data_IF_485508241241
#
_entry.id   IF_485508241241
#
_cell.length_a   1.000
_cell.length_b   1.000
_cell.length_c   1.000
_cell.angle_alpha   90.00
_cell.angle_beta   90.00
_cell.angle_gamma   90.00
#
_symmetry.space_group_name_H-M   'P 1'
#
loop_
_entity.id
_entity.type
_entity.pdbx_description
1 polymer ?
#
# COMPACT_ATOMS: atom_id res chain seq x y z
N UNK A 1 -15.77 -3.32 15.95
CA UNK A 1 -16.42 -1.82 15.78
C UNK A 1 -17.45 -2.07 14.07
N UNK A 2 -18.28 -0.90 13.54
CA UNK A 2 -18.30 -0.94 12.87
C UNK A 2 -17.85 0.11 11.89
N UNK A 3 -17.97 -0.08 10.45
CA UNK A 3 -17.35 0.83 9.52
C UNK A 3 -17.02 2.46 10.05
N UNK A 4 -18.88 2.98 9.89
CA UNK A 4 -18.91 4.04 10.22
C UNK A 4 -18.21 4.68 11.86
N UNK A 5 -18.18 3.52 12.64
CA UNK A 5 -17.70 4.17 13.66
C UNK A 5 -16.14 4.42 14.05
N UNK A 6 -15.60 3.36 12.80
CA UNK A 6 -14.11 3.09 12.98
C UNK A 6 -13.67 4.37 12.29
N UNK A 7 -14.29 4.88 11.09
CA UNK A 7 -14.22 5.65 10.31
C UNK A 7 -14.35 7.43 11.51
N UNK A 8 -15.75 7.58 11.90
CA UNK A 8 -15.08 8.66 12.74
C UNK A 8 -14.40 8.77 13.83
N UNK A 9 -13.98 8.05 14.26
CA UNK A 9 -13.01 7.61 15.83
C UNK A 9 -11.42 7.85 15.29
N UNK A 10 -11.07 7.31 13.64
CA UNK A 10 -9.82 7.22 12.95
C UNK A 10 -9.60 8.66 12.57
N UNK A 11 -10.78 9.62 12.45
CA UNK A 11 -10.84 10.92 12.02
C UNK A 11 -10.69 11.86 13.19
N UNK A 12 -11.07 11.39 13.80
CA UNK A 12 -10.96 12.36 15.35
C UNK A 12 -9.68 12.17 16.25
N UNK A 13 -8.83 10.87 15.70
CA UNK A 13 -7.57 10.54 16.49
C UNK A 13 -6.94 11.20 15.59
N UNK A 14 -6.77 11.22 14.22
CA UNK A 14 -6.12 12.05 13.44
C UNK A 14 -5.80 13.89 13.60
N UNK A 15 -7.37 14.00 13.45
CA UNK A 15 -7.37 15.54 13.57
C UNK A 15 -7.31 16.34 14.24
N UNK A 16 -7.80 15.56 15.77
CA UNK A 16 -8.39 16.08 17.23
C UNK A 16 -9.78 16.08 16.63
N UNK A 17 -10.35 17.15 18.01
CA UNK A 17 -11.58 17.70 18.07
C UNK A 17 -12.10 18.70 16.87
N UNK A 18 -12.96 17.93 15.96
CA UNK A 18 -14.11 18.60 15.24
C UNK A 18 -15.04 18.97 14.88
N UNK A 19 -16.13 20.15 14.23
CA UNK A 19 -17.49 20.42 14.30
C UNK A 19 -17.93 19.41 13.29
N UNK A 20 -18.82 18.86 14.00
CA UNK A 20 -19.44 17.61 13.60
C UNK A 20 -20.05 17.33 11.57
N UNK A 21 -20.34 18.80 11.25
CA UNK A 21 -20.32 19.42 9.91
C UNK A 21 -18.86 18.65 8.88
N UNK A 22 -18.21 19.32 9.73
CA UNK A 22 -16.46 19.02 9.32
C UNK A 22 -15.80 17.81 9.08
N UNK A 23 -16.00 17.02 10.75
CA UNK A 23 -16.05 15.28 10.70
C UNK A 23 -16.73 14.97 9.51
N UNK A 24 -18.35 15.08 9.57
CA UNK A 24 -18.83 14.51 8.29
C UNK A 24 -18.69 14.49 6.73
N UNK A 25 -18.34 15.91 6.68
CA UNK A 25 -17.49 16.55 5.43
C UNK A 25 -16.35 15.59 5.17
N UNK A 26 -15.34 15.33 6.14
CA UNK A 26 -14.12 14.56 5.79
C UNK A 26 -14.32 13.29 5.46
N UNK A 27 -15.06 12.59 6.00
CA UNK A 27 -15.16 11.23 6.35
C UNK A 27 -16.85 10.88 5.20
N UNK A 28 -16.85 11.69 4.46
CA UNK A 28 -17.71 11.08 3.43
C UNK A 28 -19.24 10.63 3.82
N UNK A 29 -19.81 11.16 5.09
CA UNK A 29 -21.11 10.87 5.97
C UNK A 29 -22.14 12.12 5.98
N UNK A 30 -23.19 11.44 5.83
CA UNK A 30 -24.56 13.01 6.04
C UNK A 30 -23.81 13.32 7.58
N UNK A 31 -24.78 14.40 7.45
CA UNK A 31 -24.14 15.30 9.34
C UNK A 31 -25.34 14.46 10.54
N UNK A 32 -26.46 13.88 9.87
CA UNK A 32 -27.47 12.90 10.16
C UNK A 32 -26.81 11.80 11.13
N UNK A 33 -25.91 10.90 10.08
CA UNK A 33 -25.20 10.01 10.25
C UNK A 33 -24.06 10.20 11.18
N UNK A 34 -23.38 11.08 11.06
CA UNK A 34 -22.42 11.65 11.83
C UNK A 34 -22.32 11.50 13.13
N UNK A 35 -23.60 12.61 13.42
CA UNK A 35 -23.92 12.85 14.39
C UNK A 35 -24.66 11.66 15.51
N UNK A 36 -25.30 10.70 14.66
CA UNK A 36 -25.98 9.67 15.68
C UNK A 36 -24.73 8.40 15.62
N UNK A 37 -23.90 8.06 15.17
CA UNK A 37 -22.30 7.22 15.39
C UNK A 37 -21.58 8.38 16.52
N UNK A 38 -21.28 9.51 16.48
CA UNK A 38 -20.85 10.23 17.21
C UNK A 38 -21.41 9.86 18.88
N UNK A 39 -22.73 10.28 18.78
CA UNK A 39 -23.36 9.83 20.16
C UNK A 39 -23.66 8.54 20.47
N UNK A 40 -23.20 7.64 20.32
CA UNK A 40 -23.08 5.98 19.95
C UNK A 40 -21.59 6.17 20.62
N UNK A 41 -20.52 6.35 20.04
CA UNK A 41 -19.05 6.40 20.25
C UNK A 41 -18.99 6.98 21.67
N UNK A 42 -19.65 8.22 22.30
CA UNK A 42 -19.75 8.63 23.22
C UNK A 42 -20.56 7.97 24.67
N UNK A 43 -21.31 7.09 24.07
CA UNK A 43 -22.18 6.44 25.02
C UNK A 43 -20.98 5.26 25.29
N UNK A 44 -20.78 4.92 24.25
CA UNK A 44 -19.72 3.59 24.40
C UNK A 44 -18.51 3.70 25.31
N UNK A 45 -18.33 5.47 25.49
CA UNK A 45 -17.38 6.00 26.16
C UNK A 45 -15.86 5.87 25.17
N UNK A 46 -15.95 5.77 24.14
CA UNK A 46 -14.66 6.37 23.35
C UNK A 46 -14.56 7.45 22.78
N UNK A 47 -15.44 8.29 22.90
CA UNK A 47 -15.35 9.82 22.56
C UNK A 47 -15.66 10.64 23.91
N UNK A 48 -14.99 11.16 24.34
CA UNK A 48 -15.41 12.35 25.16
C UNK A 48 -14.91 13.85 25.17
N UNK A 49 -15.85 14.44 25.13
CA UNK A 49 -16.09 16.04 24.90
C UNK A 49 -14.98 16.30 23.57
N UNK A 50 -15.48 15.43 22.10
CA UNK A 50 -15.14 15.87 21.15
C UNK A 50 -13.53 14.94 20.97
N UNK A 51 -13.16 14.48 21.80
CA UNK A 51 -11.85 13.74 21.57
C UNK A 51 -11.73 12.47 22.01
N UNK A 52 -10.87 11.59 21.26
CA UNK A 52 -11.14 10.11 21.27
C UNK A 52 -10.15 10.14 22.91
N UNK A 53 -11.02 9.12 24.05
CA UNK A 53 -10.71 8.33 24.81
C UNK A 53 -9.46 7.18 24.49
N UNK A 54 -8.88 7.06 25.81
CA UNK A 54 -7.87 5.71 26.03
C UNK A 54 -8.99 4.78 25.45
N UNK A 55 -9.78 3.86 25.70
CA UNK A 55 -10.90 3.22 25.68
C UNK A 55 -11.25 3.41 23.98
N UNK A 56 -11.49 4.40 23.56
CA UNK A 56 -11.33 4.78 22.44
C UNK A 56 -10.00 4.13 21.53
N UNK A 57 -8.61 4.62 21.91
CA UNK A 57 -7.80 3.89 21.47
C UNK A 57 -7.49 2.68 21.16
N UNK A 58 -7.73 2.01 22.72
CA UNK A 58 -7.46 0.70 22.78
C UNK A 58 -8.94 0.00 21.71
N UNK A 59 -9.81 0.42 21.33
CA UNK A 59 -10.86 -0.23 20.81
C UNK A 59 -10.50 -0.19 19.31
N UNK A 60 -9.63 0.96 18.60
CA UNK A 60 -8.39 1.29 17.24
C UNK A 60 -7.34 -0.05 17.53
N UNK A 61 -6.88 -0.51 17.94
CA UNK A 61 -5.15 -1.30 18.06
C UNK A 61 -5.82 -2.60 17.45
N UNK A 62 -6.87 -3.05 17.60
CA UNK A 62 -7.20 -4.30 16.78
C UNK A 62 -7.10 -3.90 14.73
N UNK A 63 -7.10 -2.81 14.89
CA UNK A 63 -6.98 -1.77 12.93
C UNK A 63 -5.78 -1.51 13.10
N UNK A 64 -4.88 -1.27 14.06
CA UNK A 64 -3.44 -0.78 13.71
C UNK A 64 -2.64 -1.84 12.88
N UNK A 65 -1.78 -0.52 11.69
CA UNK A 65 -1.01 -1.28 10.56
C UNK A 65 0.39 -1.43 11.81
N UNK A 66 0.79 -2.79 11.45
CA UNK A 66 2.09 -3.52 12.18
C UNK A 66 3.42 -2.78 11.76
N UNK A 67 3.42 -2.44 9.96
CA UNK A 67 4.48 -2.47 9.43
C UNK A 67 4.25 -2.51 7.81
N UNK A 68 5.34 -1.87 7.55
CA UNK A 68 5.74 -1.61 6.31
C UNK A 68 6.52 -2.72 5.34
N UNK A 69 6.09 -3.59 4.31
CA UNK A 69 6.92 -3.99 3.66
C UNK A 69 7.31 -3.81 1.96
N UNK A 70 8.71 -3.17 1.31
CA UNK A 70 8.73 -2.67 0.27
C UNK A 70 9.02 -4.38 -0.54
N UNK A 71 8.74 -4.05 -1.88
CA UNK A 71 8.93 -5.32 -2.98
C UNK A 71 10.09 -4.46 -3.32
N UNK A 72 11.01 -4.90 -3.61
CA UNK A 72 12.33 -3.79 -4.07
C UNK A 72 13.30 -4.60 -4.67
N UNK A 73 13.27 -5.87 -5.34
CA UNK A 73 13.91 -6.04 -5.57
C UNK A 73 14.56 -6.45 -7.07
N UNK A 74 13.22 -5.78 -7.87
CA UNK A 74 13.42 -5.90 -8.91
C UNK A 74 14.52 -5.14 -10.29
N UNK A 75 15.16 -5.79 -11.27
CA UNK A 75 16.39 -4.87 -12.49
C UNK A 75 15.95 -3.77 -12.19
N UNK A 76 14.87 -3.12 -12.67
CA UNK A 76 14.65 -1.94 -13.23
C UNK A 76 14.82 -1.58 -14.56
N UNK A 77 14.71 -2.76 -15.37
CA UNK A 77 15.94 -2.60 -16.63
C UNK A 77 14.98 -1.98 -17.75
N UNK A 78 13.62 -1.06 -17.46
CA UNK A 78 13.22 -0.48 -18.39
C UNK A 78 13.89 1.32 -17.88
N UNK A 79 14.47 1.53 -16.75
CA UNK A 79 15.05 2.90 -16.87
C UNK A 79 16.58 2.75 -16.88
N UNK A 80 16.95 2.11 -17.62
CA UNK A 80 18.49 2.01 -17.98
C UNK A 80 18.94 3.46 -19.03
N UNK A 81 19.84 4.34 -18.93
CA UNK A 81 20.86 3.42 -18.07
C UNK A 81 21.46 3.66 -16.58
N UNK A 82 20.42 4.18 -15.76
CA UNK A 82 20.38 4.94 -14.53
C UNK A 82 20.63 3.40 -13.80
N UNK A 83 19.69 2.44 -13.94
CA UNK A 83 19.57 1.38 -13.12
C UNK A 83 20.62 0.23 -13.39
N UNK A 84 21.79 0.91 -13.93
CA UNK A 84 23.42 -0.03 -14.36
C UNK A 84 23.83 0.26 -12.56
N UNK A 85 23.44 1.61 -12.55
CA UNK A 85 24.38 1.97 -10.82
C UNK A 85 23.42 2.16 -9.62
N UNK A 86 22.00 1.98 -10.12
CA UNK A 86 21.02 2.81 -9.12
C UNK A 86 20.05 1.97 -8.86
N UNK A 87 18.97 1.06 -8.09
CA UNK A 87 18.30 0.60 -7.98
C UNK A 87 16.71 1.54 -8.43
N UNK A 88 16.28 1.02 -8.99
CA UNK A 88 14.83 2.07 -9.65
C UNK A 88 14.27 2.45 -8.28
N UNK A 89 14.23 2.50 -6.97
CA UNK A 89 13.48 2.99 -5.73
C UNK A 89 14.64 3.53 -5.40
N UNK A 90 15.44 3.67 -5.50
CA UNK A 90 16.83 4.86 -5.08
C UNK A 90 17.09 6.01 -5.72
N UNK A 91 16.34 5.84 -7.28
CA UNK A 91 16.35 6.91 -8.10
C UNK A 91 15.39 8.02 -7.60
N UNK A 92 16.27 9.47 -7.68
CA UNK A 92 15.56 10.68 -7.42
C UNK A 92 14.93 10.98 -8.41
N UNK A 93 13.80 11.60 -7.73
CA UNK A 93 12.59 12.82 -8.71
C UNK A 93 12.66 13.91 -7.91
N UNK A 94 12.96 15.11 -8.66
CA UNK A 94 12.83 16.56 -7.95
C UNK A 94 14.06 16.12 -6.60
N UNK A 95 15.18 15.18 -6.37
CA UNK A 95 15.88 15.20 -5.56
C UNK A 95 15.80 14.55 -4.22
N UNK A 96 14.05 13.78 -4.40
CA UNK A 96 13.44 12.75 -3.42
C UNK A 96 13.74 11.56 -4.48
N UNK A 97 14.33 10.35 -3.27
CA UNK A 97 14.32 9.15 -3.64
C UNK A 97 12.38 8.27 -3.69
N UNK A 98 12.49 7.76 -4.98
CA UNK A 98 11.13 7.17 -5.12
C UNK A 98 10.61 6.57 -3.39
N UNK A 99 11.84 5.79 -2.99
CA UNK A 99 11.36 4.99 -2.12
C UNK A 99 11.04 5.90 -0.64
N UNK A 100 11.23 6.41 -0.42
CA UNK A 100 11.62 8.03 0.83
C UNK A 100 10.14 8.50 0.39
N UNK A 101 9.77 8.62 -0.26
CA UNK A 101 8.30 9.11 -0.62
C UNK A 101 7.07 8.23 0.61
N UNK A 102 7.48 6.77 0.26
CA UNK A 102 6.40 5.85 1.03
C UNK A 102 6.93 5.50 1.97
N UNK A 103 8.26 5.37 2.38
CA UNK A 103 8.81 5.21 4.05
C UNK A 103 8.31 6.61 4.57
N UNK A 104 8.70 7.73 4.09
CA UNK A 104 8.27 9.10 5.08
C UNK A 104 6.70 9.12 5.31
N UNK A 105 5.58 8.71 4.42
CA UNK A 105 4.77 8.60 4.23
C UNK A 105 4.10 7.27 5.71
N UNK A 106 4.97 6.62 5.59
CA UNK A 106 4.67 5.29 7.23
C UNK A 106 5.21 5.37 7.98
N UNK A 107 5.94 6.61 8.16
CA UNK A 107 6.80 6.80 9.27
C UNK A 107 5.80 8.14 10.13
N UNK A 108 5.44 9.34 9.16
CA UNK A 108 4.33 10.03 9.85
C UNK A 108 3.24 9.58 10.11
N UNK A 109 2.39 8.19 9.24
CA UNK A 109 1.55 7.09 10.20
C UNK A 109 1.71 6.67 11.50
N UNK A 110 2.97 6.56 11.75
CA UNK A 110 3.50 5.88 12.85
C UNK A 110 3.32 4.50 13.27
N UNK A 111 3.72 3.95 11.69
CA UNK A 111 4.09 2.84 11.56
C UNK A 111 6.10 2.75 11.22
N UNK A 112 6.15 1.75 12.80
CA UNK A 112 7.84 1.94 13.29
C UNK A 112 8.51 0.59 12.49
N UNK A 113 7.76 -0.74 11.67
CA UNK A 113 8.28 -1.21 11.29
C UNK A 113 8.65 -1.48 9.95
N UNK A 114 9.70 -1.21 9.19
CA UNK A 114 9.99 -0.59 7.85
C UNK A 114 10.78 -2.31 7.27
N UNK A 115 10.59 -3.03 6.45
CA UNK A 115 10.93 -3.97 5.82
C UNK A 115 11.05 -3.77 4.09
N UNK A 116 12.37 -3.56 3.49
CA UNK A 116 12.67 -3.81 2.45
C UNK A 116 13.14 -5.26 2.00
N UNK A 117 12.51 -5.90 1.08
CA UNK A 117 13.10 -6.83 0.25
C UNK A 117 13.79 -6.45 -0.85
N UNK A 118 15.13 -6.61 -1.29
CA UNK A 118 16.04 -6.27 -1.52
C UNK A 118 16.75 -7.43 -2.43
N UNK A 119 17.28 -6.92 -3.57
CA UNK A 119 18.25 -7.97 -4.62
C UNK A 119 19.10 -7.59 -5.60
N UNK A 120 18.35 -6.81 -6.83
CA UNK A 120 19.57 -6.44 -7.56
C UNK A 120 20.29 -5.21 -6.85
N UNK A 121 21.43 -4.90 -6.88
CA UNK A 121 22.23 -4.10 -6.38
C UNK A 121 21.94 -3.85 -4.62
N UNK A 122 21.57 -4.72 -4.45
CA UNK A 122 21.11 -4.79 -2.89
C UNK A 122 21.88 -3.95 -1.71
N UNK A 123 22.98 -4.40 -1.90
CA UNK A 123 23.85 -2.58 -1.06
C UNK A 123 23.45 -1.17 -1.26
N UNK A 124 23.17 -1.02 -1.98
CA UNK A 124 22.87 0.13 -2.42
C UNK A 124 21.58 0.95 -1.28
N UNK A 125 20.93 0.05 -0.82
CA UNK A 125 19.73 0.04 -0.44
C UNK A 125 20.39 0.00 1.54
N UNK A 126 21.63 -0.16 1.50
CA UNK A 126 22.38 -0.04 2.72
C UNK A 126 22.15 1.69 2.83
N UNK A 127 22.14 2.88 1.79
CA UNK A 127 22.36 4.22 2.09
C UNK A 127 21.07 4.84 2.68
N UNK A 128 19.98 3.56 2.94
CA UNK A 128 18.59 4.09 3.69
C UNK A 128 18.72 3.78 5.33
N UNK A 129 19.69 3.75 5.95
CA UNK A 129 19.84 3.11 6.94
C UNK A 129 20.36 4.86 7.51
N UNK A 130 20.90 5.63 6.68
CA UNK A 130 20.91 7.27 7.44
C UNK A 130 20.05 7.55 7.56
N UNK A 131 18.79 7.76 6.94
CA UNK A 131 17.81 8.44 7.16
C UNK A 131 16.86 7.50 8.10
N UNK A 132 16.78 6.29 7.77
CA UNK A 132 15.98 5.26 8.85
C UNK A 132 16.65 4.48 9.88
N UNK A 133 17.14 4.67 10.67
CA UNK A 133 18.34 3.40 11.23
C UNK A 133 17.12 2.00 11.46
N UNK A 134 15.67 2.44 11.72
CA UNK A 134 15.32 0.77 11.87
C UNK A 134 14.63 0.35 10.89
N UNK A 135 14.99 0.20 9.80
CA UNK A 135 15.08 -0.58 8.83
C UNK A 135 15.49 -1.59 8.95
N UNK A 136 14.67 -2.67 7.98
CA UNK A 136 15.17 -4.23 8.13
C UNK A 136 15.17 -4.18 6.27
N UNK A 137 16.17 -5.14 6.29
CA UNK A 137 16.48 -5.27 4.46
C UNK A 137 16.30 -6.84 5.00
N UNK A 138 15.82 -7.76 4.03
CA UNK A 138 15.70 -8.97 3.35
C UNK A 138 16.19 -9.34 2.20
N UNK A 139 17.28 -10.05 2.13
CA UNK A 139 17.68 -10.18 0.95
C UNK A 139 17.04 -11.30 -0.23
N UNK A 140 16.45 -11.58 -1.16
CA UNK A 140 16.13 -12.23 -1.90
C UNK A 140 17.42 -12.27 -3.44
N UNK A 141 17.96 -13.62 -2.67
CA UNK A 141 18.75 -13.97 -3.55
C UNK A 141 18.20 -14.69 -4.97
N UNK A 142 16.79 -14.86 -5.24
CA UNK A 142 16.40 -15.19 -6.55
C UNK A 142 15.52 -14.29 -7.37
N UNK A 143 16.13 -12.98 -7.27
CA UNK A 143 15.65 -12.20 -7.74
C UNK A 143 15.51 -11.84 -8.74
N UNK A 144 17.04 -12.49 -9.89
CA UNK A 144 17.20 -12.96 -11.53
C UNK A 144 16.55 -14.42 -11.55
N UNK A 145 15.97 -14.64 -11.19
CA UNK A 145 15.27 -15.97 -12.03
C UNK A 145 13.80 -16.52 -11.57
N UNK A 146 13.31 -15.60 -10.85
CA UNK A 146 11.85 -15.64 -10.60
C UNK A 146 11.47 -14.07 -9.96
N UNK A 147 9.98 -14.28 -10.36
CA UNK A 147 9.14 -13.03 -10.66
C UNK A 147 8.67 -12.20 -9.07
N UNK A 148 8.83 -11.11 -8.70
CA UNK A 148 8.27 -10.76 -6.86
C UNK A 148 7.56 -11.46 -6.06
N UNK A 149 7.09 -12.46 -6.98
CA UNK A 149 6.15 -13.71 -5.80
C UNK A 149 7.73 -14.12 -4.97
N UNK A 150 8.44 -14.20 -5.54
CA UNK A 150 9.52 -15.01 -5.04
C UNK A 150 10.19 -14.14 -3.32
N UNK A 151 9.97 -12.33 -3.77
CA UNK A 151 10.15 -11.25 -2.67
C UNK A 151 9.00 -11.46 -1.73
N UNK A 152 7.91 -11.73 -2.00
CA UNK A 152 6.83 -11.86 -0.69
C UNK A 152 6.63 -13.12 -0.21
N UNK A 153 7.37 -14.14 -0.86
CA UNK A 153 7.32 -15.49 -0.45
C UNK A 153 8.52 -15.92 0.51
N UNK A 154 9.30 -14.71 0.79
CA UNK A 154 10.48 -14.19 1.93
C UNK A 154 9.73 -13.93 3.09
N UNK A 155 8.85 -13.14 2.92
CA UNK A 155 8.22 -12.54 4.09
C UNK A 155 6.56 -12.75 4.57
N UNK A 156 6.34 -13.90 3.76
CA UNK A 156 4.63 -14.53 3.94
C UNK A 156 4.34 -14.11 5.30
N UNK A 157 4.83 -14.68 6.35
CA UNK A 157 4.41 -14.26 7.56
C UNK A 157 4.57 -13.18 8.53
N UNK A 158 4.75 -12.40 7.63
CA UNK A 158 5.16 -10.93 8.00
C UNK A 158 3.77 -10.05 7.36
N UNK A 159 3.06 -10.30 6.40
CA UNK A 159 2.09 -9.67 5.24
C UNK A 159 1.04 -9.49 6.24
N UNK A 160 0.65 -10.21 7.53
CA UNK A 160 -0.58 -10.30 7.81
C UNK A 160 -0.59 -8.68 8.74
N UNK A 161 -1.57 -7.96 8.70
CA UNK A 161 -1.42 -6.86 9.42
C UNK A 161 -0.30 -5.32 8.93
N UNK A 162 -0.22 -5.05 7.47
CA UNK A 162 0.89 -4.69 6.89
C UNK A 162 0.39 -4.25 6.35
N UNK A 163 0.98 -2.81 5.30
CA UNK A 163 1.16 -2.60 4.05
C UNK A 163 1.56 -3.23 3.37
N UNK A 164 1.98 -3.50 2.09
CA UNK A 164 2.70 -4.17 1.03
C UNK A 164 2.66 -3.05 -0.08
N UNK A 165 4.05 -2.68 -0.76
CA UNK A 165 4.66 -1.85 -1.42
C UNK A 165 5.47 -2.07 -2.58
N UNK A 166 4.94 -1.98 -3.78
CA UNK A 166 5.74 -2.18 -5.12
C UNK A 166 6.37 -0.65 -4.70
N UNK A 167 7.77 -1.11 -4.92
CA UNK A 167 9.00 0.20 -4.67
C UNK A 167 9.31 1.16 -6.18
N UNK A 168 8.45 0.91 -6.83
CA UNK A 168 8.57 2.18 -7.83
C UNK A 168 7.48 2.86 -8.35
N UNK A 169 6.64 3.51 -7.09
CA UNK A 169 5.54 4.23 -7.19
C UNK A 169 6.34 5.75 -6.29
N UNK A 170 6.03 6.88 -6.85
CA UNK A 170 6.72 8.03 -6.24
C UNK A 170 5.15 8.30 -5.49
N UNK A 171 4.89 8.66 -4.37
CA UNK A 171 4.00 8.60 -3.72
C UNK A 171 3.79 10.19 -3.27
N UNK A 172 2.51 10.99 -3.83
CA UNK A 172 1.99 12.49 -4.39
C UNK A 172 1.39 12.74 -2.61
N UNK A 173 0.50 12.05 -2.53
CA UNK A 173 -0.67 12.61 -1.51
C UNK A 173 -0.23 11.33 -0.30
N UNK A 174 0.46 12.05 0.73
CA UNK A 174 0.90 10.96 1.70
C UNK A 174 0.01 10.75 3.13
N UNK A 175 -1.20 11.11 2.83
CA UNK A 175 -2.78 10.73 3.60
C UNK A 175 -2.93 9.93 3.18
N UNK A 176 -2.65 8.89 1.97
CA UNK A 176 -3.33 7.41 1.91
C UNK A 176 -2.95 6.70 2.38
N UNK A 177 -1.46 6.86 3.41
CA UNK A 177 -1.08 6.17 4.39
C UNK A 177 -1.48 6.17 5.59
N UNK A 178 -2.61 5.49 6.08
CA UNK A 178 -2.83 5.58 7.78
C UNK A 178 -2.46 5.04 8.16
N UNK A 179 -2.58 4.94 9.72
CA UNK A 179 -2.15 4.28 10.97
C UNK A 179 -2.70 3.08 11.49
N UNK A 180 -3.88 3.20 10.73
CA UNK A 180 -5.77 2.14 10.91
C UNK A 180 -6.01 1.88 9.70
N UNK A 181 -6.31 0.76 9.36
CA UNK A 181 -7.10 0.17 8.47
C UNK A 181 -8.09 -1.04 8.67
N UNK A 182 -9.22 -0.53 8.18
CA UNK A 182 -10.42 -1.42 8.85
C UNK A 182 -10.54 -2.46 7.99
N UNK A 183 -9.89 -2.91 6.77
CA UNK A 183 -9.89 -4.14 6.03
C UNK A 183 -9.00 -4.23 5.25
N UNK A 184 -8.94 -4.93 4.58
CA UNK A 184 -7.73 -5.45 3.56
C UNK A 184 -8.24 -4.67 2.20
N UNK A 185 -7.28 -3.89 1.91
CA UNK A 185 -7.62 -3.41 0.70
C UNK A 185 -6.20 -3.67 -0.64
N UNK A 186 -6.33 -2.70 -1.38
CA UNK A 186 -5.38 -2.18 -2.44
C UNK A 186 -5.78 -1.18 -3.03
N UNK A 187 -5.35 0.32 -3.64
CA UNK A 187 -5.43 1.29 -3.77
C UNK A 187 -5.45 1.20 -5.52
N UNK A 188 -6.57 1.40 -5.70
CA UNK A 188 -7.22 1.70 -7.41
C UNK A 188 -7.88 3.07 -7.88
N UNK A 189 -7.65 3.74 -8.88
CA UNK A 189 -8.13 4.60 -9.46
C UNK A 189 -9.49 4.06 -10.54
N UNK A 190 -10.64 4.82 -10.29
CA UNK A 190 -11.75 4.15 -11.62
C UNK A 190 -11.09 5.17 -12.97
N UNK A 191 -11.92 4.28 -13.88
CA UNK A 191 -10.94 4.31 -15.34
C UNK A 191 -11.90 3.90 -15.63
N UNK A 192 -12.57 4.16 -17.23
CA UNK A 192 -13.51 3.90 -18.25
C UNK A 192 -12.32 2.55 -18.92
N UNK A 193 -10.91 3.03 -18.95
CA UNK A 193 -10.19 1.89 -19.66
C UNK A 193 -8.49 2.41 -18.95
N UNK A 194 -7.85 1.14 -19.05
CA UNK A 194 -6.27 1.56 -18.86
C UNK A 194 -5.86 -0.14 -19.80
N UNK A 195 -4.38 0.40 -20.32
CA UNK A 195 -3.21 -0.36 -21.09
C UNK A 195 -3.01 -1.47 -19.88
N UNK A 196 -2.75 -0.78 -18.63
CA UNK A 196 -1.86 -1.69 -17.50
C UNK A 196 -2.88 -2.55 -16.61
N UNK A 197 -2.27 -3.47 -15.45
CA UNK A 197 -3.29 -3.79 -14.60
C UNK A 197 -4.45 -3.36 -13.64
N UNK A 198 -5.11 -4.19 -13.77
CA UNK A 198 -6.57 -3.25 -13.02
C UNK A 198 -7.17 -4.62 -12.51
N UNK A 199 -8.04 -4.01 -11.35
CA UNK A 199 -9.35 -4.43 -10.47
C UNK A 199 -10.63 -4.82 -11.38
N UNK A 200 -10.92 -5.78 -11.71
CA UNK A 200 -12.65 -5.89 -11.25
C UNK A 200 -13.44 -5.97 -10.12
N UNK A 201 -14.53 -5.59 -10.04
CA UNK A 201 -15.08 -5.26 -8.59
C UNK A 201 -16.10 -5.24 -8.56
N UNK A 202 -16.81 -6.34 -7.45
CA UNK A 202 -18.38 -5.62 -7.77
C UNK A 202 -19.08 -4.29 -6.83
N UNK A 203 -20.23 -4.50 -6.85
CA UNK A 203 -20.81 -3.44 -6.38
C UNK A 203 -20.54 -3.06 -4.24
N UNK A 204 -19.95 -3.49 -4.03
CA UNK A 204 -19.15 -3.05 -2.57
C UNK A 204 -17.86 -3.42 -2.83
N UNK A 205 -16.84 -2.48 -4.06
CA UNK A 205 -15.36 -2.57 -4.53
C UNK A 205 -14.45 -4.16 -4.24
N UNK A 206 -15.19 -4.91 -4.15
CA UNK A 206 -14.55 -6.23 -3.33
C UNK A 206 -13.89 -6.87 -4.53
N UNK A 207 -12.94 -6.78 -4.79
CA UNK A 207 -12.04 -7.96 -6.06
C UNK A 207 -12.37 -8.91 -6.29
N UNK A 208 -12.68 -8.94 -7.81
CA UNK A 208 -13.33 -10.51 -8.01
C UNK A 208 -12.10 -11.04 -9.18
N UNK A 209 -11.17 -10.08 -10.00
CA UNK A 209 -10.33 -10.75 -10.95
C UNK A 209 -9.28 -9.49 -11.09
N UNK A 210 -8.24 -9.60 -10.90
CA UNK A 210 -6.75 -8.91 -11.70
C UNK A 210 -6.59 -9.64 -12.63
N UNK A 211 -6.31 -8.07 -13.79
CA UNK A 211 -6.06 -8.50 -14.98
C UNK A 211 -5.72 -7.70 -15.99
N UNK A 212 -4.86 -7.27 -17.37
CA UNK A 212 -4.57 -6.59 -18.08
C UNK A 212 -4.76 -6.54 -19.41
N UNK A 213 -5.27 -5.65 -20.52
CA UNK A 213 -5.93 -4.25 -20.30
C UNK A 213 -6.76 -4.02 -19.74
N UNK A 214 -8.00 -3.18 -19.05
CA UNK A 214 -8.79 -3.19 -18.52
C UNK A 214 -9.87 -2.27 -19.30
N UNK A 215 -11.15 -2.32 -18.84
CA UNK A 215 -12.28 -1.23 -19.14
C UNK A 215 -13.06 -1.35 -18.25
N UNK A 216 -13.74 -0.02 -17.86
CA UNK A 216 -14.69 0.05 -16.75
C UNK A 216 -14.08 -0.87 -15.49
N UNK A 217 -12.83 -0.04 -15.13
CA UNK A 217 -12.58 -0.60 -14.11
C UNK A 217 -11.61 0.03 -13.08
N UNK A 218 -10.98 -0.75 -12.14
CA UNK A 218 -9.65 0.42 -11.44
C UNK A 218 -8.07 -0.26 -11.68
N UNK A 219 -7.83 0.89 -12.26
CA UNK A 219 -6.72 0.84 -12.59
C UNK A 219 -5.70 0.51 -11.05
N UNK A 220 -4.74 -0.49 -11.05
CA UNK A 220 -4.33 -0.98 -10.02
C UNK A 220 -2.84 0.25 -9.60
N UNK A 221 -2.92 0.80 -8.50
CA UNK A 221 -1.48 0.71 -8.03
C UNK A 221 -1.08 -0.10 -6.74
N UNK A 222 0.10 -0.21 -6.94
CA UNK A 222 1.04 -1.13 -6.32
C UNK A 222 1.03 -0.78 -4.51
N UNK A 223 -0.40 -0.15 -3.87
CA UNK A 223 -0.36 -0.11 -2.99
C UNK A 223 -1.13 -1.04 -2.07
N UNK A 224 -0.97 -2.02 -1.58
CA UNK A 224 -2.10 -2.50 -0.43
C UNK A 224 -1.98 -3.07 0.95
N UNK A 225 -3.02 -3.43 1.84
CA UNK A 225 -2.94 -3.00 3.08
C UNK A 225 -3.53 -4.67 3.02
N UNK A 226 -2.77 -5.81 3.98
CA UNK A 226 -3.57 -6.74 4.15
C UNK A 226 -3.94 -7.12 5.97
N UNK A 227 -4.88 -7.56 6.23
CA UNK A 227 -5.67 -7.87 7.67
C UNK A 227 -4.96 -8.82 8.40
N UNK A 228 -4.83 -9.39 9.20
CA UNK A 228 -4.31 -10.69 9.49
C UNK A 228 -4.87 -12.09 9.40
N UNK A 229 -6.24 -11.66 8.92
CA UNK A 229 -6.99 -13.29 8.21
C UNK A 229 -6.43 -13.24 6.70
N UNK A 230 -6.10 -12.07 6.15
CA UNK A 230 -6.13 -11.72 4.45
C UNK A 230 -4.05 -12.48 4.58
N UNK A 231 -3.25 -11.97 5.41
CA UNK A 231 -2.01 -12.44 5.67
C UNK A 231 -1.75 -14.18 5.85
N UNK A 232 -2.74 -14.64 6.91
CA UNK A 232 -2.79 -16.06 6.92
C UNK A 232 -3.25 -16.92 5.96
N UNK A 233 -4.21 -16.06 4.57
CA UNK A 233 -4.75 -16.66 3.87
C UNK A 233 -3.76 -16.31 2.54
N UNK A 234 -2.96 -15.27 2.70
CA UNK A 234 -2.00 -15.52 1.40
C UNK A 234 -0.58 -16.61 1.87
N UNK A 235 -0.11 -16.35 3.25
CA UNK A 235 0.66 -17.36 3.40
C UNK A 235 0.42 -18.97 3.02
N UNK A 236 -0.81 -19.01 2.99
CA UNK A 236 -1.14 -20.40 2.65
C UNK A 236 -0.95 -20.55 1.01
N UNK A 237 -1.77 -19.73 0.29
CA UNK A 237 -1.85 -20.02 -0.76
C UNK A 237 -0.42 -19.44 -2.04
N UNK A 238 -0.09 -18.97 -1.43
CA UNK A 238 1.47 -17.76 -2.03
C UNK A 238 2.18 -19.71 -2.29
N UNK A 239 2.63 -20.67 -1.02
CA UNK A 239 2.84 -21.73 -0.96
C UNK A 239 2.32 -22.85 -2.34
N UNK A 240 1.52 -22.86 -2.38
CA UNK A 240 0.21 -23.44 -3.21
C UNK A 240 0.60 -22.89 -5.04
N UNK A 241 0.92 -21.36 -5.22
CA UNK A 241 1.19 -20.98 -6.44
C UNK A 241 2.69 -21.46 -6.12
N UNK A 242 3.25 -20.33 -5.45
CA UNK A 242 5.05 -20.80 -5.97
C UNK A 242 5.90 -21.87 -5.58
N UNK A 243 5.32 -22.93 -5.45
CA UNK A 243 5.71 -24.63 -5.59
C UNK A 243 5.20 -25.77 -5.67
N UNK A 244 3.65 -25.30 -6.15
CA UNK A 244 2.81 -26.34 -6.77
C UNK A 244 2.63 -26.03 -8.35
N UNK A 245 2.24 -24.71 -8.22
CA UNK A 245 1.63 -24.58 -9.92
C UNK A 245 2.59 -24.71 -10.83
N UNK A 246 2.30 -24.86 -11.65
CA UNK A 246 3.30 -24.77 -13.15
C UNK A 246 3.37 -23.57 -13.46
N UNK A 247 4.86 -22.71 -13.63
CA UNK A 247 4.94 -21.65 -13.97
C UNK A 247 4.83 -20.49 -12.83
N UNK A 248 4.36 -21.12 -11.37
CA UNK A 248 4.01 -20.36 -10.33
C UNK A 248 5.54 -19.39 -10.08
N UNK A 249 6.67 -19.55 -10.43
CA UNK A 249 7.84 -18.66 -10.18
C UNK A 249 7.99 -17.71 -10.80
N UNK A 250 6.64 -17.47 -11.77
CA UNK A 250 6.95 -16.25 -12.95
C UNK A 250 5.53 -15.63 -12.42
N UNK A 251 4.89 -15.78 -11.74
CA UNK A 251 3.57 -15.14 -11.11
C UNK A 251 3.99 -13.77 -10.43
N UNK A 252 3.13 -12.88 -10.11
CA UNK A 252 3.63 -11.66 -9.29
C UNK A 252 2.82 -12.19 -8.21
N UNK A 253 3.36 -11.39 -6.82
CA UNK A 253 2.88 -11.32 -5.48
C UNK A 253 1.25 -11.29 -5.21
N UNK A 254 0.35 -10.71 -5.82
CA UNK A 254 -0.88 -10.09 -6.10
C UNK A 254 -1.49 -10.99 -6.74
N UNK A 255 -1.15 -11.81 -7.69
CA UNK A 255 -1.85 -12.48 -8.46
C UNK A 255 -2.42 -13.80 -7.16
N UNK A 256 -1.50 -14.17 -6.21
CA UNK A 256 -2.25 -14.92 -5.17
C UNK A 256 -3.47 -14.99 -5.03
N UNK A 257 -4.16 -14.21 -3.86
CA UNK A 257 -5.15 -13.66 -3.61
C UNK A 257 -5.97 -12.66 -4.40
N UNK A 258 -5.66 -11.60 -5.14
CA UNK A 258 -6.30 -11.16 -6.36
C UNK A 258 -6.82 -11.68 -8.10
N UNK A 259 -6.06 -12.91 -8.18
CA UNK A 259 -6.18 -13.61 -8.95
C UNK A 259 -6.51 -15.23 -8.81
N UNK A 260 -5.76 -15.92 -8.63
CA UNK A 260 -5.76 -17.46 -8.60
C UNK A 260 -7.03 -17.68 -7.24
N UNK A 261 -6.97 -17.18 -6.46
CA UNK A 261 -7.75 -17.82 -5.14
C UNK A 261 -8.60 -16.04 -4.80
N UNK A 262 -9.10 -15.46 -5.56
CA UNK A 262 -9.72 -14.36 -5.23
C UNK A 262 -11.34 -14.60 -5.06
N UNK A 263 -11.85 -15.79 -4.62
CA UNK A 263 -13.01 -16.28 -4.10
C UNK A 263 -12.79 -16.34 -2.55
N UNK A 264 -11.51 -16.63 -2.26
CA UNK A 264 -10.83 -17.13 -0.79
C UNK A 264 -10.77 -15.43 -0.18
N UNK A 265 -10.62 -14.49 -0.33
CA UNK A 265 -9.74 -13.39 0.21
C UNK A 265 -11.09 -12.58 0.07
N UNK A 266 -10.90 -11.31 1.07
CA UNK A 266 -11.97 -10.40 1.16
C UNK A 266 -11.19 -9.04 0.98
N UNK A 267 -10.66 -8.92 -0.04
CA UNK A 267 -10.07 -7.63 -0.26
C UNK A 267 -10.68 -6.26 -1.16
N UNK A 268 -11.05 -5.15 -1.27
CA UNK A 268 -11.40 -4.55 -1.72
C UNK A 268 -10.47 -3.27 -2.07
N UNK A 269 -11.25 -2.50 -3.47
CA UNK A 269 -10.00 -1.36 -3.72
C UNK A 269 -10.66 -0.58 -3.16
N UNK A 270 -9.36 0.59 -2.79
CA UNK A 270 -9.54 1.46 -1.92
C UNK A 270 -8.75 2.67 -2.71
N UNK A 271 -10.64 3.15 -3.37
CA UNK A 271 -10.23 4.78 -4.60
C UNK A 271 -9.45 5.47 -3.95
N UNK A 272 -8.23 5.87 -4.92
CA UNK A 272 -7.50 6.94 -5.19
C UNK A 272 -7.59 7.76 -6.36
N UNK A 273 -6.88 8.76 -6.65
CA UNK A 273 -7.11 9.16 -8.16
C UNK A 273 -5.58 9.13 -8.63
N UNK A 274 -5.41 9.55 -10.05
CA UNK A 274 -4.01 9.62 -11.06
C UNK A 274 -3.34 10.67 -10.38
N UNK A 275 -3.42 11.86 -8.99
CA UNK A 275 -2.54 12.66 -9.10
C UNK A 275 -1.89 12.61 -7.51
N UNK A 276 -2.79 11.43 -7.15
CA UNK A 276 -2.15 11.02 -5.88
C UNK A 276 -0.89 10.45 -5.53
N UNK A 277 -0.49 9.90 -6.76
CA UNK A 277 0.77 8.94 -7.06
C UNK A 277 0.99 9.37 -8.50
N UNK A 278 2.46 8.59 -8.92
CA UNK A 278 3.00 8.32 -9.88
C UNK A 278 3.69 7.06 -10.03
N UNK A 279 3.72 6.64 -10.78
CA UNK A 279 4.73 5.29 -11.43
C UNK A 279 5.32 5.66 -12.26
N UNK A 280 6.62 5.53 -12.13
CA UNK A 280 7.27 6.06 -13.04
C UNK A 280 8.57 4.60 -13.48
N UNK A 281 7.77 4.08 -14.50
CA UNK A 281 8.56 2.50 -15.40
C UNK A 281 9.50 2.69 -16.51
N UNK A 282 9.56 4.16 -16.94
CA UNK A 282 10.44 4.47 -17.89
C UNK A 282 11.78 5.53 -17.34
N UNK A 283 13.08 5.25 -18.38
CA UNK A 283 13.49 6.54 -18.33
C UNK A 283 13.28 8.07 -19.12
N UNK A 284 12.30 7.81 -19.96
CA UNK A 284 11.57 8.92 -20.71
C UNK A 284 10.07 9.51 -19.91
N UNK A 285 9.97 8.79 -18.98
CA UNK A 285 8.53 8.97 -18.01
C UNK A 285 9.53 9.94 -17.00
N UNK A 286 10.82 9.40 -16.80
CA UNK A 286 11.70 10.59 -15.51
C UNK A 286 11.77 11.23 -16.45
N UNK A 287 12.45 11.28 -17.51
CA UNK A 287 13.18 12.53 -18.23
C UNK A 287 11.38 14.03 -18.14
N UNK A 288 10.33 13.11 -18.48
CA UNK A 288 9.11 14.15 -18.39
C UNK A 288 8.78 14.93 -17.66
N UNK A 289 8.79 13.92 -15.84
CA UNK A 289 8.61 14.94 -14.68
C UNK A 289 9.88 15.51 -13.92
N UNK A 290 11.27 15.04 -14.55
CA UNK A 290 12.52 15.83 -13.95
C UNK A 290 13.37 16.25 -15.35
N UNK A 291 13.21 17.17 -15.43
CA UNK A 291 14.41 17.96 -16.73
C UNK A 291 15.63 17.72 -16.40
N UNK A 292 16.40 17.87 -15.07
CA UNK A 292 17.71 17.57 -14.81
C UNK A 292 18.38 15.95 -15.41
N UNK A 293 17.28 15.26 -15.76
CA UNK A 293 17.61 13.89 -16.46
C UNK A 293 17.70 14.20 -17.79
N UNK A 294 17.20 15.12 -18.88
CA UNK A 294 17.09 14.99 -19.95
C UNK A 294 18.46 15.98 -20.70
N UNK A 295 19.66 16.78 -19.27
CA UNK A 295 20.71 17.10 -19.74
C UNK A 295 21.98 16.40 -19.67
N UNK A 296 21.62 15.11 -19.35
CA UNK A 296 23.01 14.49 -19.28
C UNK A 296 23.08 12.74 -20.55
N UNK A 297 22.25 13.64 -21.68
CA UNK A 297 22.61 12.87 -22.98
C UNK A 297 23.48 13.98 -24.02
#
# INVERSE_FOLDING_TARGET
MQKKQFAVLTALEKHGKLPPKELARKIGLSLDTCSAVLAELQNCGYVKDGSVTEKGLEALEPYRVKRAIFIAAGMGSRMLPLTLSCPKPLVRVNGVRIIDTLIDACIAAGIEEIIVVRGYLGECFNQLTDKYPNIRFVDNPHYRDYNNISSAYLVKDLIGGSYIFESDIYLVNADLITKYQYESNYLGVPCEETPDWCFETDEHLRITDLHKPGKNCHHMYGISYYDKATGALFEKYVDEVFNKMLGGKDHFWDDVLCHFFVDKANIHVRECSFRDTMEIDSFDELCEIDERYRMTN
#
